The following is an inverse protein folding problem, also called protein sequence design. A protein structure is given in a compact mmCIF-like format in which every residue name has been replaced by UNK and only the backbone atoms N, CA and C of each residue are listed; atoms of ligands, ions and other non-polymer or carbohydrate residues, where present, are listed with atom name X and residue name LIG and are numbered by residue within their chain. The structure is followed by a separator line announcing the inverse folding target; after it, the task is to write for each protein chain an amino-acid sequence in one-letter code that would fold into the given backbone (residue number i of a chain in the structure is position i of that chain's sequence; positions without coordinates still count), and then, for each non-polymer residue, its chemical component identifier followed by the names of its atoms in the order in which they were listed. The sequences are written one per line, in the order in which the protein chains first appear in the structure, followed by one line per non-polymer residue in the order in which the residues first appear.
data_IF_210492720432
#
_entry.id   IF_210492720432
#
_cell.length_a   1.000
_cell.length_b   1.000
_cell.length_c   1.000
_cell.angle_alpha   90.00
_cell.angle_beta   90.00
_cell.angle_gamma   90.00
#
_symmetry.space_group_name_H-M   'P 1'
#
loop_
_entity.id
_entity.type
_entity.pdbx_description
1 polymer ?
#
# COMPACT_ATOMS: atom_id res chain seq x y z
N UNK A 1 39.55 -85.01 67.38
CA UNK A 1 39.34 -86.28 66.68
C UNK A 1 39.08 -85.92 65.01
N UNK A 2 39.33 -86.92 64.50
CA UNK A 2 39.95 -87.10 62.90
C UNK A 2 38.42 -87.34 61.83
N UNK A 3 38.71 -86.90 60.69
CA UNK A 3 37.78 -86.07 59.61
C UNK A 3 36.93 -86.92 58.96
N UNK A 4 35.98 -87.17 58.01
CA UNK A 4 35.35 -87.89 57.14
C UNK A 4 34.44 -86.45 56.50
N UNK A 5 35.31 -86.35 54.98
CA UNK A 5 35.40 -87.32 53.90
C UNK A 5 34.31 -88.08 53.29
N UNK A 6 33.15 -87.18 53.03
CA UNK A 6 32.22 -87.43 52.13
C UNK A 6 32.70 -86.75 50.43
N UNK A 7 33.32 -87.37 49.51
CA UNK A 7 32.88 -87.57 48.45
C UNK A 7 32.02 -87.70 47.94
N UNK A 8 30.95 -86.58 47.49
CA UNK A 8 29.96 -86.85 46.75
C UNK A 8 30.19 -85.87 45.54
N UNK A 9 30.35 -86.79 44.78
CA UNK A 9 30.75 -86.77 42.91
C UNK A 9 28.74 -86.34 42.46
N UNK A 10 28.35 -84.81 42.42
CA UNK A 10 27.44 -84.28 41.80
C UNK A 10 28.10 -84.18 40.75
N UNK A 11 27.45 -85.04 39.75
CA UNK A 11 27.46 -84.56 38.43
C UNK A 11 26.54 -83.77 37.76
N UNK A 12 26.70 -82.03 38.08
CA UNK A 12 26.27 -81.24 37.66
C UNK A 12 26.87 -80.60 36.66
N UNK A 13 26.09 -81.20 35.17
CA UNK A 13 25.77 -80.41 34.35
C UNK A 13 25.30 -79.03 34.50
N UNK A 14 25.61 -78.46 35.24
CA UNK A 14 25.22 -77.08 35.36
C UNK A 14 25.53 -76.45 34.08
N UNK A 15 24.67 -75.99 33.22
CA UNK A 15 25.26 -75.47 31.98
C UNK A 15 25.84 -74.18 32.35
N UNK A 16 27.11 -74.14 31.19
CA UNK A 16 28.04 -73.45 30.98
C UNK A 16 27.32 -72.53 30.64
N UNK A 17 26.82 -71.07 31.68
CA UNK A 17 26.28 -69.46 31.56
C UNK A 17 27.17 -69.36 30.54
N UNK A 18 27.19 -69.32 29.47
CA UNK A 18 28.14 -68.85 28.56
C UNK A 18 28.55 -67.65 28.88
N UNK A 19 30.01 -67.58 28.85
CA UNK A 19 30.94 -66.27 29.26
C UNK A 19 29.86 -64.79 28.70
N UNK A 20 29.25 -65.16 27.36
CA UNK A 20 28.45 -64.26 26.85
C UNK A 20 27.23 -63.76 27.76
N UNK A 21 26.57 -64.48 28.47
CA UNK A 21 25.30 -64.68 29.32
C UNK A 21 25.90 -63.72 30.70
N UNK A 22 27.12 -64.16 30.64
CA UNK A 22 27.66 -63.16 32.40
C UNK A 22 28.00 -62.00 31.87
N UNK A 23 28.48 -61.67 30.72
CA UNK A 23 29.62 -60.65 30.31
C UNK A 23 27.83 -59.66 29.70
N UNK A 24 26.71 -59.87 29.34
CA UNK A 24 25.64 -59.18 29.30
C UNK A 24 24.76 -58.98 30.66
N UNK A 25 24.90 -59.91 31.70
CA UNK A 25 24.48 -59.12 32.97
C UNK A 25 25.29 -58.25 33.30
N UNK A 26 26.84 -58.50 33.36
CA UNK A 26 28.19 -57.65 33.81
C UNK A 26 27.78 -56.05 33.00
N UNK A 27 27.25 -56.05 32.11
CA UNK A 27 27.48 -55.15 31.34
C UNK A 27 26.19 -54.62 31.42
N UNK A 28 24.91 -54.86 31.38
CA UNK A 28 23.15 -54.48 32.12
C UNK A 28 23.65 -53.84 33.42
N UNK A 29 24.30 -54.41 34.65
CA UNK A 29 24.61 -54.01 35.93
C UNK A 29 25.45 -52.65 35.97
N UNK A 30 26.05 -52.56 35.07
CA UNK A 30 26.96 -51.45 35.28
C UNK A 30 26.27 -50.57 34.36
N UNK A 31 25.43 -50.58 33.54
CA UNK A 31 24.68 -49.29 32.98
C UNK A 31 23.65 -49.54 34.05
N UNK A 32 22.68 -49.91 35.16
CA UNK A 32 21.94 -49.62 35.73
C UNK A 32 23.02 -48.60 36.73
N UNK A 33 24.04 -49.40 37.66
CA UNK A 33 24.71 -48.57 38.13
C UNK A 33 25.08 -46.98 37.75
N UNK A 34 25.43 -46.83 36.66
CA UNK A 34 25.57 -45.86 35.97
C UNK A 34 24.86 -44.88 36.25
N UNK A 35 23.25 -45.16 35.79
CA UNK A 35 21.94 -44.69 35.83
C UNK A 35 21.39 -44.10 37.23
N UNK A 36 22.14 -45.14 38.06
CA UNK A 36 21.78 -44.56 39.46
C UNK A 36 22.78 -43.75 40.16
N UNK A 37 24.24 -43.95 39.78
CA UNK A 37 24.66 -42.87 39.97
C UNK A 37 24.44 -41.65 39.62
N UNK A 38 24.52 -41.90 38.04
CA UNK A 38 23.53 -39.79 37.62
C UNK A 38 23.09 -39.79 38.59
N UNK A 39 21.66 -40.25 38.80
CA UNK A 39 20.43 -40.32 39.43
C UNK A 39 20.81 -39.52 40.84
N UNK A 40 22.00 -40.14 41.79
CA UNK A 40 22.49 -39.76 42.51
C UNK A 40 22.96 -38.23 42.79
N UNK A 41 23.97 -38.25 41.60
CA UNK A 41 24.52 -37.29 41.01
C UNK A 41 23.68 -36.03 41.12
N UNK A 42 22.44 -36.51 40.08
CA UNK A 42 21.69 -34.70 40.01
C UNK A 42 20.93 -34.80 41.41
N UNK A 43 20.44 -35.39 42.56
CA UNK A 43 19.62 -35.56 43.33
C UNK A 43 20.89 -34.72 44.41
N UNK A 44 22.13 -35.51 44.53
CA UNK A 44 23.49 -34.10 44.99
C UNK A 44 23.44 -32.93 44.80
N UNK A 45 23.19 -32.90 43.71
CA UNK A 45 23.30 -31.18 43.73
C UNK A 45 22.23 -30.49 43.77
N UNK A 46 20.83 -31.27 43.63
CA UNK A 46 19.40 -30.68 44.11
C UNK A 46 19.53 -30.11 45.45
N UNK A 47 20.13 -31.25 46.52
CA UNK A 47 20.80 -30.73 47.90
C UNK A 47 21.34 -30.03 48.10
N UNK A 48 22.23 -29.73 46.67
CA UNK A 48 23.62 -28.74 47.44
C UNK A 48 22.88 -27.32 47.24
N UNK A 49 22.37 -27.22 45.76
CA UNK A 49 21.18 -25.76 45.61
C UNK A 49 20.19 -25.65 46.55
N UNK A 50 19.35 -26.15 47.26
CA UNK A 50 18.99 -26.03 47.99
C UNK A 50 19.22 -25.34 49.70
N UNK A 51 20.19 -26.15 50.02
CA UNK A 51 20.96 -25.77 50.75
C UNK A 51 21.58 -24.43 50.79
N UNK A 52 22.02 -24.00 49.63
CA UNK A 52 22.33 -22.60 49.39
C UNK A 52 21.47 -21.91 49.30
N UNK A 53 19.98 -22.16 49.19
CA UNK A 53 18.77 -21.34 49.10
C UNK A 53 18.39 -20.81 50.28
N UNK A 54 18.72 -22.01 51.50
CA UNK A 54 18.37 -22.16 52.87
C UNK A 54 18.93 -21.07 53.73
N UNK A 55 20.50 -21.50 53.45
CA UNK A 55 22.05 -20.47 53.89
C UNK A 55 21.24 -19.07 53.42
N UNK A 56 21.03 -18.70 52.33
CA UNK A 56 20.69 -17.26 51.48
C UNK A 56 19.85 -16.69 52.64
N UNK A 57 18.60 -17.45 52.68
CA UNK A 57 17.10 -16.97 53.43
C UNK A 57 17.71 -16.73 54.94
N UNK A 58 18.57 -17.52 55.51
CA UNK A 58 18.87 -17.44 56.90
C UNK A 58 19.85 -16.32 57.09
N UNK A 59 20.74 -15.81 56.38
CA UNK A 59 21.51 -14.77 56.18
C UNK A 59 20.47 -13.62 55.60
N UNK A 60 19.85 -13.41 54.75
CA UNK A 60 18.68 -12.62 55.15
C UNK A 60 17.99 -12.42 55.65
N UNK A 61 17.28 -13.50 56.66
CA UNK A 61 16.20 -13.06 58.03
C UNK A 61 17.31 -12.50 58.82
N UNK A 62 18.51 -11.83 58.88
CA UNK A 62 19.50 -11.43 59.99
C UNK A 62 20.01 -10.45 59.60
N UNK A 63 19.58 -9.95 58.29
CA UNK A 63 20.18 -8.81 57.71
C UNK A 63 19.23 -7.30 58.26
N UNK A 64 19.65 -6.03 58.08
CA UNK A 64 18.85 -4.63 58.64
C UNK A 64 17.81 -5.12 57.66
N UNK A 65 16.75 -3.82 58.76
CA UNK A 65 14.92 -4.25 57.85
C UNK A 65 15.03 -3.12 56.61
N UNK A 66 16.24 -2.27 56.41
CA UNK A 66 16.67 -1.93 55.31
C UNK A 66 16.86 -2.30 53.97
N UNK A 67 18.24 -3.28 54.33
CA UNK A 67 18.50 -4.11 53.42
C UNK A 67 17.16 -4.97 52.92
N UNK A 68 16.57 -5.81 54.00
CA UNK A 68 15.22 -6.21 53.41
C UNK A 68 14.25 -6.03 52.57
N UNK A 69 14.04 -4.64 53.09
CA UNK A 69 13.11 -3.69 52.29
C UNK A 69 13.52 -2.94 50.72
N UNK A 70 15.10 -3.26 50.75
CA UNK A 70 15.60 -2.87 49.06
C UNK A 70 15.67 -4.33 48.28
N UNK A 71 15.86 -5.59 48.95
CA UNK A 71 15.92 -6.62 48.19
C UNK A 71 14.58 -6.83 47.51
N UNK A 72 13.46 -6.92 48.47
CA UNK A 72 11.95 -7.12 48.36
C UNK A 72 11.67 -5.98 47.16
N UNK A 73 11.89 -4.71 46.47
CA UNK A 73 11.62 -3.65 45.78
C UNK A 73 12.68 -4.17 44.79
N UNK A 74 13.89 -4.32 44.88
CA UNK A 74 14.34 -5.28 43.74
C UNK A 74 13.64 -6.65 43.24
N UNK A 75 13.12 -7.43 43.72
CA UNK A 75 12.42 -8.73 43.00
C UNK A 75 11.07 -8.45 42.73
N UNK A 76 10.59 -7.74 43.43
CA UNK A 76 9.33 -7.04 43.17
C UNK A 76 9.52 -5.76 41.32
N UNK A 77 10.50 -5.24 41.39
CA UNK A 77 11.07 -4.51 40.22
C UNK A 77 11.25 -5.62 39.36
N UNK A 78 12.07 -6.64 39.04
CA UNK A 78 12.14 -7.76 38.39
C UNK A 78 11.63 -8.60 38.34
N UNK A 79 9.66 -9.16 38.74
CA UNK A 79 8.75 -9.67 38.33
C UNK A 79 8.25 -8.90 37.52
N UNK A 80 8.27 -7.00 37.92
CA UNK A 80 7.18 -6.46 36.85
C UNK A 80 8.70 -6.34 35.44
N UNK A 81 9.53 -6.49 35.41
CA UNK A 81 10.30 -6.25 34.12
C UNK A 81 10.24 -7.53 33.78
N UNK A 82 10.16 -9.22 34.32
CA UNK A 82 9.60 -9.95 34.12
C UNK A 82 8.15 -10.13 32.87
N UNK A 83 7.18 -9.44 33.15
CA UNK A 83 6.45 -9.72 32.64
C UNK A 83 6.04 -8.37 31.61
N UNK A 84 6.54 -7.18 31.57
CA UNK A 84 6.66 -6.62 30.51
C UNK A 84 7.54 -6.86 29.39
N UNK A 85 8.85 -7.53 29.42
CA UNK A 85 9.51 -8.96 28.43
C UNK A 85 8.56 -9.37 27.86
N UNK A 86 7.69 -10.40 28.56
CA UNK A 86 6.95 -11.31 28.45
C UNK A 86 5.67 -10.76 27.30
N UNK A 87 5.55 -9.56 27.92
CA UNK A 87 4.32 -8.68 27.04
C UNK A 87 4.64 -7.94 25.58
N UNK A 88 6.67 -8.17 25.63
CA UNK A 88 6.42 -7.64 24.36
C UNK A 88 7.05 -8.70 23.78
N UNK A 89 7.64 -9.62 24.14
CA UNK A 89 7.73 -10.97 23.32
C UNK A 89 6.75 -11.41 22.27
N UNK A 90 5.20 -11.67 23.30
CA UNK A 90 4.21 -11.59 22.78
C UNK A 90 3.71 -11.01 21.75
N UNK A 91 4.00 -9.31 21.85
CA UNK A 91 3.67 -8.44 20.68
C UNK A 91 4.72 -8.53 19.74
N UNK A 92 5.78 -8.96 19.77
CA UNK A 92 7.27 -9.12 18.36
C UNK A 92 6.45 -10.13 17.93
N UNK A 93 5.97 -11.34 18.70
CA UNK A 93 5.18 -12.50 17.94
C UNK A 93 4.01 -12.55 16.85
N UNK A 94 3.42 -11.73 17.81
CA UNK A 94 2.24 -11.39 16.86
C UNK A 94 2.42 -10.53 15.59
N UNK A 95 2.97 -9.46 16.05
CA UNK A 95 3.62 -8.83 14.80
C UNK A 95 4.37 -8.79 13.52
N UNK A 96 5.36 -10.32 14.30
CA UNK A 96 5.75 -11.22 13.24
C UNK A 96 5.32 -12.39 12.05
N UNK A 97 4.07 -12.92 13.10
CA UNK A 97 3.08 -13.39 12.01
C UNK A 97 1.91 -12.65 11.36
N UNK A 98 1.60 -11.35 11.76
CA UNK A 98 1.20 -10.53 11.19
C UNK A 98 1.41 -9.67 9.79
N UNK A 99 3.13 -10.04 9.80
CA UNK A 99 4.28 -9.71 9.20
C UNK A 99 4.02 -10.97 7.80
N UNK A 100 4.03 -11.75 8.18
CA UNK A 100 4.45 -12.84 7.35
C UNK A 100 2.91 -12.99 6.66
N UNK A 101 1.70 -12.72 6.97
CA UNK A 101 0.32 -13.02 6.29
C UNK A 101 0.30 -11.85 5.31
N UNK A 102 0.80 -10.90 5.12
CA UNK A 102 0.82 -10.16 4.51
C UNK A 102 1.64 -10.46 3.45
N UNK A 103 2.87 -10.08 3.84
CA UNK A 103 4.22 -11.03 2.64
C UNK A 103 3.09 -12.03 2.06
N UNK A 104 2.77 -12.70 2.38
CA UNK A 104 2.31 -14.34 1.84
C UNK A 104 0.78 -13.68 0.85
N UNK A 105 0.14 -12.71 1.29
CA UNK A 105 -0.94 -12.12 0.12
C UNK A 105 -0.28 -11.79 -0.71
N UNK A 106 0.71 -10.68 -0.40
CA UNK A 106 1.44 -9.77 -1.35
C UNK A 106 1.88 -10.91 -2.81
N UNK A 107 2.53 -11.57 -1.81
CA UNK A 107 3.14 -12.66 -2.59
C UNK A 107 2.06 -13.51 -3.88
N UNK A 108 1.52 -13.69 -3.15
CA UNK A 108 0.22 -14.61 -4.24
C UNK A 108 -0.44 -13.19 -5.06
N UNK A 109 -0.98 -12.11 -4.64
CA UNK A 109 -1.41 -11.10 -5.85
C UNK A 109 -0.31 -10.50 -6.83
N UNK A 110 1.18 -10.60 -6.47
CA UNK A 110 2.27 -10.45 -7.10
C UNK A 110 2.02 -11.62 -8.24
N UNK A 111 1.99 -13.24 -7.95
CA UNK A 111 1.64 -14.05 -8.89
C UNK A 111 0.23 -14.17 -9.77
N UNK A 112 -0.40 -13.71 -9.12
CA UNK A 112 -2.16 -14.03 -10.22
C UNK A 112 -1.10 -12.79 -11.25
N UNK A 113 -1.03 -11.72 -10.49
CA UNK A 113 -0.60 -10.63 -11.29
C UNK A 113 0.13 -10.98 -12.80
N UNK A 114 1.45 -11.41 -12.51
CA UNK A 114 2.30 -11.99 -13.34
C UNK A 114 1.60 -13.12 -13.86
N UNK A 115 1.12 -14.53 -13.85
CA UNK A 115 -0.10 -15.17 -14.56
C UNK A 115 -0.87 -14.00 -15.37
N UNK A 116 -1.56 -13.78 -15.34
CA UNK A 116 -2.68 -12.48 -16.02
C UNK A 116 -1.66 -11.92 -16.80
N UNK A 117 -0.34 -11.03 -16.40
CA UNK A 117 0.22 -10.63 -17.66
C UNK A 117 0.76 -11.66 -18.78
N UNK A 118 1.25 -12.34 -18.41
CA UNK A 118 1.84 -13.75 -19.14
C UNK A 118 0.86 -14.17 -20.49
N UNK A 119 -0.64 -14.44 -20.18
CA UNK A 119 -1.79 -14.27 -20.69
C UNK A 119 -2.03 -13.01 -21.56
N UNK A 120 -1.69 -12.15 -21.20
CA UNK A 120 -2.05 -10.87 -21.86
C UNK A 120 -1.08 -11.06 -23.11
N UNK A 121 0.15 -11.30 -22.48
CA UNK A 121 1.09 -11.13 -23.71
C UNK A 121 1.04 -12.44 -25.02
N UNK A 122 0.79 -13.57 -24.35
CA UNK A 122 0.26 -14.62 -25.39
C UNK A 122 -0.73 -14.12 -26.57
N UNK A 123 -1.80 -13.63 -25.74
CA UNK A 123 -2.60 -13.45 -26.47
C UNK A 123 -2.55 -12.16 -26.87
N UNK A 124 -1.78 -11.04 -26.79
CA UNK A 124 -1.56 -10.04 -27.92
C UNK A 124 -0.38 -10.37 -29.12
N UNK A 125 0.10 -11.46 -28.67
CA UNK A 125 1.31 -12.45 -29.74
C UNK A 125 -0.06 -12.86 -30.72
N UNK A 126 -0.28 -13.52 -30.27
CA UNK A 126 -1.61 -14.15 -31.41
C UNK A 126 -2.22 -13.30 -32.36
N UNK A 127 -2.98 -12.17 -31.84
CA UNK A 127 -3.54 -11.46 -32.14
C UNK A 127 -2.63 -10.28 -33.13
N UNK A 128 -1.54 -10.45 -33.32
CA UNK A 128 -0.99 -9.46 -34.21
C UNK A 128 -0.45 -10.65 -34.92
N UNK A 129 -0.36 -11.87 -34.90
CA UNK A 129 0.26 -13.16 -36.10
C UNK A 129 -1.24 -12.76 -37.23
N UNK A 130 -2.20 -13.43 -36.07
CA UNK A 130 -3.96 -13.05 -36.96
C UNK A 130 -3.79 -11.50 -37.77
N UNK A 131 -3.22 -10.37 -37.11
CA UNK A 131 -3.15 -9.22 -37.86
C UNK A 131 -2.45 -9.61 -39.29
N UNK A 132 -1.16 -9.87 -38.74
CA UNK A 132 0.09 -9.96 -40.02
C UNK A 132 -0.75 -11.45 -41.64
N UNK A 133 -1.39 -12.30 -41.00
CA UNK A 133 -2.16 -13.31 -41.90
C UNK A 133 -3.33 -12.36 -42.40
N UNK A 134 -3.93 -11.43 -41.87
CA UNK A 134 -5.24 -11.25 -42.88
C UNK A 134 -4.70 -9.97 -43.57
N UNK A 135 -3.20 -9.02 -42.80
CA UNK A 135 -2.39 -8.40 -44.33
C UNK A 135 -2.05 -8.73 -45.34
N UNK A 136 -1.47 -10.34 -45.24
CA UNK A 136 -0.83 -10.78 -46.56
C UNK A 136 -2.32 -11.31 -47.11
N UNK A 137 -3.25 -11.85 -46.61
CA UNK A 137 -4.27 -12.37 -47.41
C UNK A 137 -5.30 -10.77 -48.28
N UNK A 138 -5.25 -10.18 -47.52
CA UNK A 138 -5.73 -8.66 -48.38
C UNK A 138 -5.00 -7.96 -49.48
N UNK A 139 -3.27 -8.48 -49.13
CA UNK A 139 -2.94 -7.69 -50.21
C UNK A 139 -2.51 -8.70 -51.66
N UNK A 140 -2.94 -10.63 -51.31
CA UNK A 140 -3.19 -11.04 -52.04
C UNK A 140 -4.53 -11.08 -53.03
N UNK A 141 -5.85 -10.67 -52.47
CA UNK A 141 -6.58 -10.45 -52.43
C UNK A 141 -7.06 -9.17 -53.54
N UNK A 142 -6.09 -7.91 -52.79
CA UNK A 142 -5.71 -7.07 -53.74
C UNK A 142 -5.25 -7.27 -55.18
N UNK A 143 -4.36 -7.81 -55.21
CA UNK A 143 -3.23 -8.39 -55.93
C UNK A 143 -4.42 -9.38 -57.36
N UNK A 144 -4.76 -10.23 -57.10
CA UNK A 144 -5.74 -11.10 -57.38
C UNK A 144 -7.21 -10.28 -58.23
N UNK A 145 -7.39 -8.72 -57.54
CA UNK A 145 -8.45 -7.82 -57.72
C UNK A 145 -7.99 -7.33 -58.97
N UNK A 146 -6.55 -6.76 -59.12
CA UNK A 146 -6.17 -5.82 -59.91
C UNK A 146 -5.60 -7.04 -61.03
N UNK A 147 -5.53 -8.37 -61.24
CA UNK A 147 -5.29 -9.14 -62.25
C UNK A 147 -6.72 -9.78 -63.28
N UNK A 148 -7.57 -9.55 -62.12
CA UNK A 148 -9.04 -9.40 -62.84
C UNK A 148 -9.29 -8.24 -63.79
N UNK A 149 -9.44 -6.88 -63.00
CA UNK A 149 -9.16 -5.82 -63.90
C UNK A 149 -8.68 -6.36 -65.24
N UNK A 150 -7.63 -6.39 -65.02
CA UNK A 150 -6.21 -6.40 -66.26
C UNK A 150 -6.79 -7.45 -67.29
N UNK A 151 -7.89 -8.49 -67.17
CA UNK A 151 -8.52 -9.01 -67.75
C UNK A 151 -9.78 -8.76 -68.43
N UNK A 152 -10.29 -7.72 -68.55
CA UNK A 152 -11.16 -7.11 -68.57
C UNK A 152 -11.07 -6.26 -69.79
N UNK A 153 -12.16 -6.46 -70.94
CA UNK A 153 -12.07 -5.55 -72.16
C UNK A 153 -11.55 -3.99 -72.10
N UNK A 154 -11.13 -3.39 -72.75
CA UNK A 154 -10.83 -2.03 -72.26
C UNK A 154 -12.10 -1.60 -72.23
N UNK A 155 -12.87 -1.41 -72.39
CA UNK A 155 -14.16 -0.82 -72.74
C UNK A 155 -15.07 -1.13 -71.19
N UNK A 156 -14.68 -2.32 -70.89
CA UNK A 156 -15.44 -2.63 -69.49
C UNK A 156 -14.79 -2.34 -68.17
N UNK A 157 -13.00 -2.73 -68.58
CA UNK A 157 -12.16 -1.78 -67.43
C UNK A 157 -13.07 -0.47 -67.32
N UNK A 158 -12.94 0.55 -68.40
CA UNK A 158 -13.31 1.49 -68.40
C UNK A 158 -14.32 2.22 -67.26
N UNK A 159 -15.78 1.32 -67.40
CA UNK A 159 -16.64 1.58 -66.85
C UNK A 159 -16.88 1.35 -65.23
N UNK A 160 -16.11 0.28 -64.75
CA UNK A 160 -15.55 -0.51 -63.65
C UNK A 160 -14.53 0.92 -63.01
N UNK A 161 -13.93 1.54 -63.62
CA UNK A 161 -12.81 2.64 -62.71
C UNK A 161 -13.73 3.89 -63.30
N UNK A 162 -14.79 4.18 -63.95
CA UNK A 162 -15.59 5.23 -63.72
C UNK A 162 -16.72 5.24 -62.88
N UNK A 163 -17.27 4.25 -62.29
CA UNK A 163 -17.70 3.76 -61.64
C UNK A 163 -17.27 3.60 -60.01
N UNK A 164 -15.77 3.75 -59.91
CA UNK A 164 -14.98 3.94 -58.66
C UNK A 164 -14.39 5.09 -58.80
N UNK A 165 -14.43 6.04 -59.66
CA UNK A 165 -14.25 7.39 -59.44
C UNK A 165 -15.61 8.32 -58.89
N UNK A 166 -16.32 8.26 -59.45
CA UNK A 166 -17.92 8.62 -59.51
C UNK A 166 -18.10 9.14 -57.36
N UNK A 167 -17.46 7.56 -56.94
CA UNK A 167 -17.37 8.10 -55.50
C UNK A 167 -16.86 9.36 -54.65
N UNK A 168 -16.10 10.15 -55.38
CA UNK A 168 -15.72 11.36 -55.40
C UNK A 168 -16.60 12.69 -55.86
N UNK A 169 -17.70 12.22 -56.39
CA UNK A 169 -18.37 12.96 -56.15
C UNK A 169 -18.91 13.88 -54.75
N UNK A 170 -19.64 14.97 -54.73
CA UNK A 170 -19.64 16.06 -53.33
C UNK A 170 -20.31 15.19 -52.43
N UNK A 171 -20.16 13.90 -52.05
CA UNK A 171 -21.17 13.71 -50.57
C UNK A 171 -19.36 14.23 -49.70
N UNK A 172 -20.17 14.83 -49.00
CA UNK A 172 -20.08 15.09 -47.40
C UNK A 172 -20.30 13.93 -46.79
N UNK A 173 -18.53 13.60 -46.38
CA UNK A 173 -18.46 11.97 -46.04
C UNK A 173 -20.05 11.42 -44.85
N UNK A 174 -20.45 10.62 -45.79
CA UNK A 174 -22.09 10.48 -44.99
C UNK A 174 -21.43 8.75 -44.64
N UNK A 175 -21.77 8.61 -43.26
CA UNK A 175 -21.28 7.27 -42.43
C UNK A 175 -21.33 6.31 -43.00
N UNK A 176 -20.85 5.14 -42.83
CA UNK A 176 -21.16 3.72 -43.30
C UNK A 176 -22.79 3.96 -42.52
N UNK A 177 -22.89 4.20 -41.20
CA UNK A 177 -23.92 4.19 -40.27
C UNK A 177 -25.12 4.87 -40.44
N UNK A 178 -24.89 5.98 -41.09
CA UNK A 178 -25.84 7.33 -41.86
C UNK A 178 -26.80 6.37 -42.73
N UNK A 179 -25.73 5.76 -43.90
CA UNK A 179 -26.51 4.85 -45.11
C UNK A 179 -27.37 3.78 -44.94
N UNK A 180 -26.66 3.37 -43.66
CA UNK A 180 -27.70 2.29 -42.90
C UNK A 180 -28.97 2.66 -42.52
N UNK A 181 -28.91 3.77 -41.73
CA UNK A 181 -30.20 4.20 -41.01
C UNK A 181 -30.94 4.76 -42.09
N UNK A 182 -30.37 5.61 -43.57
CA UNK A 182 -31.30 6.28 -44.75
C UNK A 182 -32.11 4.55 -44.96
N UNK A 183 -31.17 3.72 -45.26
CA UNK A 183 -31.86 2.33 -45.93
C UNK A 183 -33.25 1.76 -45.32
N UNK A 184 -32.81 1.73 -44.07
CA UNK A 184 -33.78 1.13 -43.33
C UNK A 184 -35.24 1.40 -43.34
N UNK A 185 -35.45 2.69 -43.80
CA UNK A 185 -37.06 3.34 -44.05
C UNK A 185 -37.50 2.82 -45.34
N UNK A 186 -38.46 2.29 -45.01
CA UNK A 186 -39.32 1.41 -46.07
C UNK A 186 -40.46 2.30 -46.79
N UNK A 187 -40.26 4.05 -46.51
CA UNK A 187 -40.98 4.74 -47.11
C UNK A 187 -40.58 5.02 -48.15
N UNK A 188 -41.31 5.37 -49.45
CA UNK A 188 -40.63 5.67 -50.94
C UNK A 188 -40.62 7.84 -50.80
N UNK A 189 -39.30 8.31 -50.54
CA UNK A 189 -39.38 9.27 -50.80
C UNK A 189 -39.27 9.56 -52.77
N UNK A 190 -40.19 10.82 -52.61
CA UNK A 190 -40.12 11.54 -54.44
C UNK A 190 -38.84 11.50 -55.08
N UNK A 191 -38.87 10.62 -55.89
CA UNK A 191 -37.56 10.92 -56.80
C UNK A 191 -36.45 10.49 -56.56
N UNK A 192 -36.31 9.30 -56.09
CA UNK A 192 -35.28 8.61 -55.26
C UNK A 192 -34.21 9.09 -54.06
N UNK A 193 -34.97 10.07 -53.31
CA UNK A 193 -34.31 10.73 -52.01
C UNK A 193 -34.38 10.25 -51.08
N UNK A 194 -34.42 9.99 -50.08
CA UNK A 194 -34.47 9.32 -48.98
C UNK A 194 -35.80 9.78 -48.10
N UNK A 195 -37.00 9.46 -47.58
CA UNK A 195 -38.00 9.60 -46.93
C UNK A 195 -37.41 10.78 -45.87
N UNK A 196 -38.20 11.76 -45.22
CA UNK A 196 -38.07 12.69 -44.21
C UNK A 196 -37.80 11.82 -42.79
N UNK A 197 -38.49 10.96 -43.00
CA UNK A 197 -37.81 10.10 -41.73
C UNK A 197 -36.94 9.11 -41.36
N UNK A 198 -36.61 8.98 -43.08
CA UNK A 198 -35.05 8.76 -42.46
C UNK A 198 -33.68 9.55 -42.59
N UNK A 199 -34.07 10.68 -43.27
CA UNK A 199 -32.74 11.90 -42.79
C UNK A 199 -33.12 12.52 -41.21
N UNK A 200 -34.34 12.73 -41.28
CA UNK A 200 -34.93 13.37 -39.45
C UNK A 200 -33.73 11.60 -38.45
N UNK A 201 -33.92 10.28 -38.99
CA UNK A 201 -33.26 9.12 -38.40
C UNK A 201 -31.72 9.33 -38.44
N UNK A 202 -31.70 9.50 -39.65
CA UNK A 202 -29.68 9.58 -39.65
C UNK A 202 -29.38 10.46 -38.94
N UNK A 203 -29.84 12.46 -39.04
CA UNK A 203 -29.21 13.76 -38.29
C UNK A 203 -29.37 13.00 -36.86
N UNK A 204 -30.69 12.56 -36.60
CA UNK A 204 -31.10 11.89 -34.89
C UNK A 204 -29.24 11.25 -34.59
N UNK A 205 -28.91 10.25 -35.20
CA UNK A 205 -27.85 9.26 -35.23
C UNK A 205 -26.94 9.85 -35.20
N UNK A 206 -26.62 10.65 -36.32
CA UNK A 206 -25.25 11.25 -36.42
C UNK A 206 -25.07 12.03 -34.96
N UNK A 207 -26.45 12.67 -34.62
CA UNK A 207 -26.26 13.80 -33.55
C UNK A 207 -26.00 13.19 -31.73
N UNK A 208 -26.52 11.43 -32.25
CA UNK A 208 -26.55 11.06 -30.69
C UNK A 208 -24.55 10.18 -30.84
N UNK A 209 -24.04 10.21 -32.07
CA UNK A 209 -22.84 9.67 -31.80
C UNK A 209 -21.86 10.85 -31.72
N UNK A 210 -22.33 11.94 -31.83
CA UNK A 210 -21.11 13.15 -31.58
C UNK A 210 -21.28 13.24 -30.06
N UNK A 211 -22.53 13.13 -29.12
CA UNK A 211 -22.53 13.11 -28.07
C UNK A 211 -22.18 12.27 -27.19
N UNK A 212 -22.09 10.99 -28.27
CA UNK A 212 -21.59 10.13 -27.27
C UNK A 212 -19.98 10.13 -27.26
N UNK A 213 -19.37 10.70 -28.56
CA UNK A 213 -18.12 11.38 -28.53
C UNK A 213 -17.85 11.99 -27.25
N UNK A 214 -18.42 13.27 -27.30
CA UNK A 214 -18.15 14.15 -26.44
C UNK A 214 -18.35 13.66 -24.93
N UNK A 215 -19.56 12.66 -25.08
CA UNK A 215 -18.94 12.28 -23.50
C UNK A 215 -18.46 11.41 -23.37
N UNK A 216 -17.82 10.62 -23.93
CA UNK A 216 -16.08 9.66 -23.81
C UNK A 216 -15.15 10.94 -23.44
N UNK A 217 -15.26 11.89 -24.18
CA UNK A 217 -14.13 12.78 -24.08
C UNK A 217 -13.82 13.12 -22.27
N UNK A 218 -15.24 14.12 -22.05
CA UNK A 218 -15.91 14.33 -20.61
C UNK A 218 -15.54 13.34 -19.96
N UNK A 219 -15.61 12.45 -19.88
CA UNK A 219 -15.55 11.31 -19.07
C UNK A 219 -13.41 11.21 -18.88
N UNK A 220 -13.16 10.86 -20.07
CA UNK A 220 -11.60 10.81 -19.68
C UNK A 220 -11.36 11.97 -19.20
N UNK A 221 -11.39 13.27 -19.64
CA UNK A 221 -11.15 14.67 -18.76
C UNK A 221 -11.58 14.55 -17.30
N UNK A 222 -12.46 14.05 -16.79
CA UNK A 222 -12.99 13.56 -15.80
C UNK A 222 -12.02 12.85 -14.66
N UNK A 223 -11.50 12.18 -15.19
CA UNK A 223 -10.92 10.44 -14.76
C UNK A 223 -9.19 11.37 -14.28
N UNK A 224 -8.86 12.10 -15.75
CA UNK A 224 -7.55 13.19 -15.71
C UNK A 224 -7.59 13.94 -15.11
N UNK A 225 -8.55 14.69 -13.91
CA UNK A 225 -8.45 15.60 -13.19
C UNK A 225 -8.86 14.68 -11.81
N UNK A 226 -9.51 13.56 -11.83
CA UNK A 226 -9.68 12.62 -10.33
C UNK A 226 -7.96 12.17 -9.86
N UNK A 227 -7.27 11.66 -11.12
CA UNK A 227 -5.55 10.92 -11.31
C UNK A 227 -4.78 12.56 -10.58
N UNK A 228 -5.10 13.72 -11.14
CA UNK A 228 -4.19 14.79 -10.69
C UNK A 228 -4.68 15.50 -9.11
N UNK A 229 -6.05 15.01 -9.07
CA UNK A 229 -6.16 15.77 -8.02
C UNK A 229 -5.33 14.64 -6.27
N UNK A 230 -5.64 13.32 -6.51
CA UNK A 230 -4.96 12.38 -5.91
C UNK A 230 -3.35 12.83 -5.78
N UNK A 231 -2.65 13.25 -6.87
CA UNK A 231 -1.40 13.39 -6.81
C UNK A 231 -1.02 13.92 -6.80
N UNK A 232 -1.68 15.84 -6.48
CA UNK A 232 -2.12 16.87 -5.37
C UNK A 232 -1.64 16.03 -3.99
N UNK A 233 -3.04 15.01 -3.78
CA UNK A 233 -3.09 15.17 -2.47
C UNK A 233 -2.04 14.27 -1.85
N UNK A 234 -1.41 13.25 -2.62
CA UNK A 234 -0.14 12.70 -2.17
C UNK A 234 0.99 13.36 -2.17
N UNK A 235 1.77 14.00 -2.75
CA UNK A 235 2.34 15.22 -2.66
C UNK A 235 2.41 15.73 -1.39
N UNK A 236 1.37 16.53 -1.26
CA UNK A 236 1.06 17.36 -0.15
C UNK A 236 1.16 16.67 1.50
N UNK A 237 0.62 15.21 1.20
CA UNK A 237 0.89 14.28 2.52
C UNK A 237 2.30 14.07 2.34
N UNK A 238 3.06 13.39 1.61
CA UNK A 238 4.33 13.54 1.26
C UNK A 238 5.06 14.76 2.18
N UNK A 239 4.64 15.44 1.21
CA UNK A 239 5.40 16.93 2.16
C UNK A 239 5.27 17.74 3.61
N UNK A 240 4.15 17.01 3.80
CA UNK A 240 3.67 17.15 5.58
C UNK A 240 4.44 15.93 6.58
N UNK A 241 4.65 14.93 6.00
CA UNK A 241 5.20 13.72 6.43
C UNK A 241 6.76 14.24 6.49
N UNK A 242 7.46 14.78 5.75
CA UNK A 242 8.67 15.35 5.57
C UNK A 242 9.06 16.49 6.41
N UNK A 243 8.17 17.42 6.78
CA UNK A 243 8.18 18.88 7.43
C UNK A 243 8.09 17.92 9.14
N UNK A 244 6.77 16.97 9.05
CA UNK A 244 6.75 16.40 10.50
C UNK A 244 8.04 15.91 11.49
N UNK A 245 8.75 15.01 9.81
CA UNK A 245 10.03 14.38 10.46
C UNK A 245 11.71 15.55 10.73
N UNK A 246 11.48 16.31 10.26
CA UNK A 246 12.10 17.80 10.40
C UNK A 246 11.69 18.48 11.70
N UNK A 247 10.28 18.59 11.81
CA UNK A 247 10.38 18.91 13.31
C UNK A 247 10.72 18.29 14.42
N UNK A 248 10.48 17.13 14.18
CA UNK A 248 10.63 16.03 15.33
C UNK A 248 12.15 15.63 15.28
N UNK A 249 13.17 15.69 14.48
CA UNK A 249 14.83 15.85 14.44
C UNK A 249 14.92 17.14 15.03
N UNK A 250 14.38 18.73 14.74
CA UNK A 250 14.50 19.95 15.10
C UNK A 250 14.38 20.20 17.27
N UNK A 251 13.33 18.99 17.06
CA UNK A 251 12.85 19.13 19.07
C UNK A 251 13.55 18.04 19.49
N UNK A 252 14.07 17.31 18.79
CA UNK A 252 15.08 16.34 19.62
C UNK A 252 16.83 16.77 19.87
N UNK A 253 17.03 17.79 18.55
CA UNK A 253 18.44 18.77 18.55
C UNK A 253 18.18 19.88 20.02
N UNK A 254 16.92 20.30 19.93
CA UNK A 254 16.99 21.56 21.21
C UNK A 254 16.92 20.72 22.50
N UNK A 255 16.30 19.47 22.38
CA UNK A 255 16.50 18.82 23.33
C UNK A 255 17.28 18.42 23.87
N UNK A 256 18.85 18.30 23.37
CA UNK A 256 20.26 17.90 23.57
C UNK A 256 20.88 19.03 23.80
N UNK A 257 20.84 20.27 23.19
CA UNK A 257 21.35 21.65 23.38
C UNK A 257 21.41 21.91 24.54
N UNK A 258 19.52 22.17 24.99
CA UNK A 258 19.26 22.16 26.05
C UNK A 258 19.91 21.60 27.03
N UNK A 259 20.35 20.55 27.40
CA UNK A 259 20.62 19.40 28.01
C UNK A 259 22.09 19.92 28.44
N UNK A 260 22.96 19.80 26.99
CA UNK A 260 24.33 20.76 26.85
C UNK A 260 24.26 21.63 27.87
N UNK A 261 23.77 22.88 27.56
CA UNK A 261 23.23 24.20 28.07
C UNK A 261 23.28 23.89 29.43
N UNK A 262 22.35 23.03 30.24
CA UNK A 262 22.61 23.06 31.33
C UNK A 262 23.65 22.01 31.98
N UNK A 263 24.49 21.82 31.41
CA UNK A 263 25.81 20.93 31.59
C UNK A 263 26.56 21.68 31.75
N UNK A 264 26.95 22.89 30.57
CA UNK A 264 28.20 24.24 30.34
C UNK A 264 27.40 25.35 31.82
N UNK A 265 26.42 25.45 32.13
CA UNK A 265 25.98 25.98 33.41
C UNK A 265 26.12 26.00 34.58
N UNK A 266 26.10 24.25 34.57
CA UNK A 266 27.02 23.70 35.95
C UNK A 266 28.38 23.58 36.14
N UNK A 267 28.94 23.95 34.78
CA UNK A 267 30.45 24.06 34.97
C UNK A 267 30.99 25.51 35.30
N UNK A 268 30.26 26.15 34.61
CA UNK A 268 30.76 27.67 34.86
C UNK A 268 30.55 28.36 35.89
N UNK A 269 29.86 27.57 36.56
CA UNK A 269 29.75 28.17 38.59
C UNK A 269 30.56 28.05 39.20
N UNK A 270 31.31 27.07 39.05
CA UNK A 270 32.75 26.48 40.13
C UNK A 270 34.00 26.95 39.53
N UNK A 271 34.14 28.20 38.60
CA UNK A 271 35.54 28.45 38.18
C UNK A 271 35.46 30.23 38.20
N UNK A 272 34.83 30.63 39.20
CA UNK A 272 35.16 32.06 39.09
C UNK A 272 35.16 32.05 40.88
N UNK A 273 36.55 32.55 41.58
CA UNK A 273 36.64 32.53 43.17
C UNK A 273 38.10 32.78 43.01
N UNK A 274 38.48 33.49 43.98
CA UNK A 274 40.11 33.54 43.74
C UNK A 274 41.01 32.65 45.09
N UNK A 275 42.40 32.70 44.74
CA UNK A 275 43.70 32.49 45.34
C UNK A 275 44.05 32.20 47.09
N UNK A 276 44.36 31.45 47.48
CA UNK A 276 45.39 31.16 48.66
C UNK A 276 46.34 30.07 48.85
N UNK A 277 47.43 29.89 48.51
CA UNK A 277 48.09 29.18 49.42
C UNK A 277 48.77 27.88 49.83
N UNK A 278 49.73 27.21 49.13
CA UNK A 278 50.49 26.36 50.55
C UNK A 278 50.50 24.99 50.38
N UNK A 279 51.33 23.77 50.03
CA UNK A 279 51.93 22.63 50.39
C UNK A 279 51.33 22.00 51.05
N UNK A 280 50.86 20.65 50.58
CA UNK A 280 51.95 19.37 50.51
C UNK A 280 51.02 18.32 49.67
N UNK A 281 51.66 17.15 48.58
CA UNK A 281 51.14 16.54 48.04
C UNK A 281 51.06 15.58 48.93
N UNK A 282 49.50 15.07 48.88
CA UNK A 282 49.10 14.10 49.31
C UNK A 282 48.82 12.73 48.90
N UNK A 283 49.20 10.91 49.66
CA UNK A 283 48.92 10.07 48.69
C UNK A 283 48.02 10.33 47.72
N UNK A 284 47.04 10.16 47.65
CA UNK A 284 46.12 10.33 46.50
C UNK A 284 46.51 10.90 45.11
N UNK A 285 47.87 11.84 45.09
CA UNK A 285 48.14 12.26 44.15
C UNK A 285 49.51 11.53 43.21
N UNK A 286 49.32 10.06 44.54
CA UNK A 286 51.29 9.24 43.98
C UNK A 286 49.98 7.93 43.40
N UNK A 287 48.65 7.36 43.81
CA UNK A 287 47.91 6.85 43.68
C UNK A 287 47.06 6.81 42.09
N UNK A 288 47.06 8.17 41.64
CA UNK A 288 46.78 8.62 40.52
C UNK A 288 47.83 8.23 39.36
N UNK A 289 48.96 7.56 39.62
CA UNK A 289 49.97 7.11 38.60
C UNK A 289 50.43 5.70 38.64
N UNK A 290 49.55 5.13 38.89
CA UNK A 290 49.39 3.45 39.11
C UNK A 290 47.62 3.16 38.67
N UNK A 291 46.97 3.44 38.05
CA UNK A 291 45.89 2.78 37.44
C UNK A 291 46.20 2.93 35.56
N UNK A 292 45.74 1.93 35.08
CA UNK A 292 45.99 1.55 33.73
C UNK A 292 45.92 2.12 32.65
N UNK A 293 46.88 2.09 31.71
CA UNK A 293 46.66 3.09 29.94
C UNK A 293 45.92 2.01 29.71
N UNK A 294 44.45 2.54 28.96
CA UNK A 294 44.41 1.33 28.24
C UNK A 294 43.16 2.27 27.53
N UNK A 295 43.62 1.94 26.16
CA UNK A 295 43.08 2.55 24.83
C UNK A 295 41.63 1.63 25.44
N UNK A 296 40.60 2.61 24.74
CA UNK A 296 39.67 2.20 23.98
C UNK A 296 39.64 3.62 22.65
N UNK A 297 40.01 2.83 21.42
CA UNK A 297 39.66 2.95 20.23
C UNK A 297 38.94 2.49 19.91
N UNK A 298 37.82 2.47 20.02
CA UNK A 298 36.67 2.40 18.74
C UNK A 298 35.41 3.29 18.67
N UNK A 299 35.65 3.74 17.60
CA UNK A 299 34.53 4.41 16.75
C UNK A 299 33.52 5.22 16.96
N UNK A 300 33.95 6.71 16.89
CA UNK A 300 32.63 7.44 17.10
C UNK A 300 32.96 8.28 16.02
N UNK A 301 33.07 8.32 14.43
CA UNK A 301 32.88 9.16 13.47
C UNK A 301 31.76 8.29 12.78
N UNK A 302 31.15 9.82 13.61
CA UNK A 302 29.61 10.21 12.89
C UNK A 302 28.37 10.56 13.82
N UNK A 303 29.02 11.89 14.51
CA UNK A 303 27.95 12.93 14.84
C UNK A 303 28.54 14.02 14.96
N UNK A 304 27.96 15.10 14.29
CA UNK A 304 28.03 16.46 13.90
C UNK A 304 28.71 16.87 12.93
N UNK A 305 28.65 16.13 11.44
CA UNK A 305 28.92 16.71 10.20
C UNK A 305 28.38 18.55 9.94
N UNK A 306 28.56 19.40 10.33
CA UNK A 306 28.64 20.78 9.61
C UNK A 306 27.64 20.82 8.42
N UNK A 307 27.99 19.98 7.60
CA UNK A 307 27.43 20.00 5.88
C UNK A 307 26.08 19.38 6.19
N UNK A 308 25.69 18.40 7.52
CA UNK A 308 24.51 17.99 6.95
C UNK A 308 23.67 18.77 7.64
N UNK A 309 23.69 19.50 8.78
CA UNK A 309 23.06 20.68 9.38
C UNK A 309 23.04 21.87 8.02
N UNK A 310 24.40 22.07 7.26
CA UNK A 310 23.77 23.16 6.00
C UNK A 310 22.70 22.43 4.93
N UNK A 311 23.01 20.68 4.73
CA UNK A 311 22.14 20.23 3.96
C UNK A 311 20.68 20.59 4.18
N UNK A 312 20.43 20.49 5.67
CA UNK A 312 18.88 20.46 6.05
C UNK A 312 18.46 21.81 5.96
N UNK A 313 19.37 23.03 5.91
CA UNK A 313 18.43 24.16 5.76
C UNK A 313 18.79 24.46 4.33
N UNK A 314 19.29 24.05 3.49
CA UNK A 314 18.73 24.00 2.16
C UNK A 314 17.78 23.25 1.51
N UNK A 315 17.66 22.18 2.06
CA UNK A 315 16.65 21.24 1.91
C UNK A 315 14.92 21.94 2.26
N UNK A 316 15.37 23.01 3.51
CA UNK A 316 13.88 23.99 4.05
C UNK A 316 13.67 24.67 3.11
N UNK A 317 15.09 25.57 2.86
CA UNK A 317 14.89 26.49 1.87
C UNK A 317 14.43 26.18 0.56
N UNK A 318 14.26 24.90 0.07
CA UNK A 318 13.96 24.89 -1.24
C UNK A 318 12.39 23.76 -1.34
N UNK A 319 11.96 23.09 -0.06
CA UNK A 319 10.83 23.38 1.05
C UNK A 319 10.05 24.36 0.62
N UNK A 320 10.57 25.45 0.90
CA UNK A 320 9.61 26.51 1.05
C UNK A 320 9.03 27.46 -0.13
N UNK A 321 10.77 27.45 -0.81
CA UNK A 321 10.05 27.74 -2.31
C UNK A 321 9.50 27.38 -3.19
N UNK A 322 9.43 25.44 -3.23
CA UNK A 322 8.26 24.70 -3.52
C UNK A 322 7.38 25.05 -3.39
N UNK A 323 6.38 25.05 -2.03
CA UNK A 323 5.43 25.69 -1.81
C UNK A 323 4.95 26.85 -2.41
N UNK A 324 5.52 27.42 -2.34
CA UNK A 324 5.58 29.02 -2.91
C UNK A 324 5.21 29.27 -4.19
N UNK A 325 6.11 27.69 -4.50
CA UNK A 325 5.63 28.07 -6.48
C UNK A 325 3.84 27.35 -6.43
N UNK A 326 4.08 26.37 -5.65
CA UNK A 326 2.74 25.38 -5.59
C UNK A 326 1.17 26.63 -5.47
N UNK A 327 1.87 27.17 -4.32
CA UNK A 327 0.65 28.81 -3.82
C UNK A 327 0.73 29.71 -5.42
N UNK A 328 1.60 29.94 -6.07
CA UNK A 328 1.37 30.68 -7.21
C UNK A 328 0.92 29.85 -8.31
N UNK A 329 1.28 28.66 -8.68
CA UNK A 329 0.62 27.73 -9.21
C UNK A 329 -1.06 28.08 -8.97
N UNK A 330 -1.09 27.23 -8.18
CA UNK A 330 -3.04 27.76 -7.38
C UNK A 330 -3.24 29.26 -7.76
N UNK A 331 -2.85 30.11 -7.15
CA UNK A 331 -3.50 31.62 -7.74
C UNK A 331 -3.94 31.75 -9.09
N UNK A 332 -2.68 31.17 -9.66
CA UNK A 332 -2.42 31.62 -11.40
C UNK A 332 -3.60 30.38 -12.10
N UNK A 333 -4.12 29.24 -11.63
CA UNK A 333 -5.16 28.57 -12.21
C UNK A 333 -6.89 29.20 -11.35
N UNK A 334 -6.92 29.59 -9.97
CA UNK A 334 -8.08 30.14 -10.08
C UNK A 334 -8.14 31.73 -10.92
N UNK A 335 -6.74 32.24 -11.15
CA UNK A 335 -7.08 33.62 -11.77
C UNK A 335 -7.70 33.34 -13.34
N UNK A 336 -7.10 32.59 -14.06
CA UNK A 336 -7.38 32.14 -14.80
C UNK A 336 -8.75 31.37 -14.92
N UNK A 337 -9.28 30.30 -14.38
CA UNK A 337 -10.62 29.75 -13.74
C UNK A 337 -11.43 31.35 -13.49
N UNK A 338 -11.22 32.68 -12.96
CA UNK A 338 -12.31 33.49 -13.01
C UNK A 338 -12.31 34.22 -14.69
N UNK A 339 -10.83 34.11 -15.15
CA UNK A 339 -11.43 34.63 -16.21
C UNK A 339 -11.75 33.80 -17.43
N UNK A 340 -11.77 32.91 -17.18
CA UNK A 340 -12.62 31.99 -18.19
C UNK A 340 -13.83 31.91 -17.55
N UNK A 341 -14.32 32.34 -16.47
CA UNK A 341 -15.91 32.49 -16.18
C UNK A 341 -16.64 33.87 -16.33
N UNK A 342 -15.35 34.93 -16.22
CA UNK A 342 -15.81 36.44 -16.79
C UNK A 342 -15.86 36.10 -18.83
N UNK A 343 -14.98 35.61 -19.27
CA UNK A 343 -15.19 35.19 -20.50
C UNK A 343 -16.57 35.34 -20.91
N UNK A 344 -16.95 33.53 -20.29
CA UNK A 344 -18.06 32.63 -20.88
C UNK A 344 -19.47 33.46 -20.10
N UNK A 345 -19.31 34.86 -19.16
CA UNK A 345 -20.34 35.85 -18.37
C UNK A 345 -20.21 36.84 -19.57
N UNK A 346 -19.29 37.54 -20.17
CA UNK A 346 -18.84 38.22 -21.38
C UNK A 346 -19.46 37.71 -22.77
N UNK A 347 -19.24 36.59 -23.64
CA UNK A 347 -19.73 36.08 -24.47
C UNK A 347 -21.39 35.97 -24.65
N UNK A 348 -21.72 35.37 -23.00
CA UNK A 348 -23.00 35.85 -22.89
C UNK A 348 -23.61 36.76 -22.72
N UNK A 349 -23.35 38.35 -23.16
CA UNK A 349 -23.40 39.45 -22.76
C UNK A 349 -23.35 39.89 -24.48
N UNK A 350 -22.52 39.56 -25.52
CA UNK A 350 -21.72 40.02 -26.26
C UNK A 350 -22.39 39.76 -27.60
N UNK A 351 -23.43 38.84 -27.63
CA UNK A 351 -24.33 37.67 -28.69
C UNK A 351 -25.49 38.53 -28.66
N UNK A 352 -26.43 39.67 -29.50
CA UNK A 352 -27.54 39.14 -30.08
C UNK A 352 -27.48 39.82 -31.07
N UNK A 353 -27.11 38.83 -31.76
CA UNK A 353 -27.44 38.53 -32.97
C UNK A 353 -28.74 38.37 -33.55
N UNK A 354 -29.16 39.37 -34.17
CA UNK A 354 -30.53 39.66 -35.28
C UNK A 354 -30.47 41.04 -35.92
N UNK A 355 -30.23 41.14 -37.11
CA UNK A 355 -30.18 42.01 -38.20
C UNK A 355 -32.53 41.76 -38.04
N UNK A 356 -32.53 42.98 -37.52
CA UNK A 356 -34.15 43.09 -37.81
C UNK A 356 -34.31 44.25 -39.69
N UNK A 357 -35.35 43.46 -39.96
CA UNK A 357 -37.45 44.42 -39.69
C UNK A 357 -37.53 43.94 -40.98
N UNK A 358 -39.21 44.27 -40.96
CA UNK A 358 -40.12 44.54 -40.07
C UNK A 358 -40.94 43.94 -40.41
N UNK A 359 -42.48 43.76 -39.29
CA UNK A 359 -42.85 45.18 -38.42
C UNK A 359 -44.31 44.56 -37.35
N UNK A 360 -45.01 45.46 -36.44
CA UNK A 360 -45.55 45.07 -35.87
C UNK A 360 -45.78 44.14 -34.30
N UNK A 361 -45.83 44.83 -33.21
CA UNK A 361 -46.61 44.71 -32.31
C UNK A 361 -47.39 45.99 -32.01
N UNK A 362 -48.34 45.15 -31.38
CA UNK A 362 -48.52 45.92 -29.90
C UNK A 362 -48.44 45.09 -28.61
N UNK A 363 -47.66 45.31 -27.69
CA UNK A 363 -47.57 45.14 -26.15
C UNK A 363 -48.67 45.00 -24.96
N UNK A 364 -48.94 44.03 -24.32
CA UNK A 364 -49.08 44.19 -22.66
C UNK A 364 -49.63 43.29 -22.09
N UNK A 365 -49.53 43.02 -20.78
CA UNK A 365 -48.35 42.97 -19.53
C UNK A 365 -48.90 41.85 -18.58
N UNK A 366 -47.52 41.54 -17.71
CA UNK A 366 -47.57 41.22 -16.42
C UNK A 366 -48.49 39.49 -16.33
N UNK A 367 -47.97 38.23 -16.11
CA UNK A 367 -47.86 38.03 -14.21
C UNK A 367 -47.62 36.87 -14.22
N UNK A 368 -46.75 36.50 -13.05
CA UNK A 368 -46.05 35.76 -12.64
C UNK A 368 -47.06 34.03 -12.59
N UNK A 369 -45.86 32.85 -12.35
CA UNK A 369 -46.28 31.51 -11.53
C UNK A 369 -45.08 31.40 -12.03
N UNK A 370 -44.58 30.21 -10.82
CA UNK A 370 -45.72 29.49 -9.49
C UNK A 370 -44.57 28.59 -9.58
N UNK A 371 -44.97 28.10 -7.71
CA UNK A 371 -44.32 27.18 -6.70
C UNK A 371 -44.47 26.09 -7.28
N UNK A 372 -43.85 24.78 -7.13
CA UNK A 372 -43.89 23.46 -6.20
C UNK A 372 -44.78 22.55 -7.14
N UNK A 373 -43.82 21.34 -6.76
CA UNK A 373 -44.23 19.82 -5.99
C UNK A 373 -45.10 18.50 -7.20
N UNK A 374 -44.02 17.57 -7.25
CA UNK A 374 -44.83 16.21 -7.54
C UNK A 374 -45.89 15.60 -7.27
N UNK A 375 -46.06 14.61 -8.13
CA UNK A 375 -46.69 13.16 -7.24
C UNK A 375 -45.95 11.71 -7.94
N UNK A 376 -45.50 10.89 -7.20
CA UNK A 376 -45.61 9.74 -7.09
C UNK A 376 -46.45 8.65 -7.76
N UNK A 377 -45.62 7.44 -8.00
CA UNK A 377 -45.73 6.39 -7.89
C UNK A 377 -46.99 5.59 -8.77
N UNK A 378 -46.52 4.60 -9.36
CA UNK A 378 -47.57 3.39 -9.65
C UNK A 378 -46.67 2.18 -10.34
N UNK A 379 -46.94 0.86 -9.57
CA UNK A 379 -45.96 -0.52 -10.28
C UNK A 379 -47.21 -1.41 -10.57
N UNK A 380 -46.93 -2.52 -11.43
CA UNK A 380 -47.36 -3.53 -11.33
C UNK A 380 -46.95 -4.51 -12.66
N UNK A 381 -45.77 -5.58 -12.83
CA UNK A 381 -46.32 -6.62 -12.40
C UNK A 381 -46.40 -8.06 -14.13
N UNK A 382 -45.41 -8.06 -14.71
CA UNK A 382 -45.82 -9.80 -15.64
C UNK A 382 -46.46 -10.48 -16.53
N UNK A 383 -45.79 -11.17 -17.23
CA UNK A 383 -45.37 -12.46 -17.63
C UNK A 383 -44.93 -13.05 -18.91
N UNK A 384 -43.40 -13.60 -18.77
CA UNK A 384 -42.99 -14.48 -19.83
C UNK A 384 -43.29 -14.96 -21.54
N UNK A 385 -42.44 -14.55 -22.13
CA UNK A 385 -42.66 -15.93 -23.47
C UNK A 385 -41.27 -16.24 -23.30
N UNK A 386 -40.73 -17.52 -23.50
CA UNK A 386 -39.60 -18.69 -23.63
C UNK A 386 -39.20 -18.25 -25.17
N UNK A 387 -37.84 -18.87 -25.22
CA UNK A 387 -36.98 -18.70 -26.39
C UNK A 387 -35.43 -18.59 -26.29
N UNK A 388 -34.51 -19.72 -26.73
CA UNK A 388 -33.24 -20.23 -25.85
C UNK A 388 -32.21 -18.63 -27.05
N UNK A 389 -30.99 -19.42 -26.61
CA UNK A 389 -29.51 -19.31 -26.29
C UNK A 389 -28.39 -18.23 -26.13
N UNK A 390 -27.40 -18.86 -25.60
CA UNK A 390 -26.15 -17.97 -25.01
C UNK A 390 -25.76 -16.79 -25.68
N UNK A 391 -25.19 -15.56 -24.23
CA UNK A 391 -24.24 -15.23 -24.33
C UNK A 391 -23.99 -14.38 -23.14
N UNK A 392 -22.64 -14.62 -22.53
CA UNK A 392 -22.20 -13.88 -21.37
C UNK A 392 -22.48 -13.05 -21.44
N UNK A 393 -23.12 -12.36 -20.14
CA UNK A 393 -23.47 -11.32 -19.05
C UNK A 393 -22.26 -11.28 -18.59
N UNK A 394 -21.36 -9.76 -18.54
CA UNK A 394 -20.35 -8.70 -17.90
C UNK A 394 -21.06 -8.61 -16.52
N UNK A 395 -21.51 -9.17 -16.04
CA UNK A 395 -22.49 -8.33 -14.89
C UNK A 395 -20.90 -7.63 -13.95
N UNK A 396 -20.56 -6.33 -13.67
CA UNK A 396 -20.47 -5.27 -12.86
C UNK A 396 -21.22 -5.51 -11.81
N UNK A 397 -21.32 -6.62 -10.94
CA UNK A 397 -21.97 -6.43 -9.47
C UNK A 397 -20.95 -5.39 -8.73
N UNK A 398 -21.11 -4.30 -8.26
CA UNK A 398 -20.28 -3.35 -7.39
C UNK A 398 -20.44 -4.30 -5.93
N UNK A 399 -20.46 -4.55 -5.26
CA UNK A 399 -19.93 -5.77 -3.78
C UNK A 399 -18.57 -5.34 -3.26
N UNK A 400 -18.20 -4.21 -2.63
CA UNK A 400 -17.28 -4.46 -1.34
C UNK A 400 -16.98 -3.21 -1.04
N UNK A 401 -17.89 -2.14 -0.63
CA UNK A 401 -18.19 -1.03 0.60
C UNK A 401 -17.74 -1.61 1.88
N UNK A 402 -16.71 -2.39 2.24
CA UNK A 402 -16.53 -2.52 3.48
C UNK A 402 -16.08 -1.26 4.19
N UNK A 403 -16.71 -0.22 4.49
CA UNK A 403 -17.02 0.73 5.52
C UNK A 403 -17.08 0.07 7.15
N UNK A 404 -15.16 0.22 7.53
CA UNK A 404 -15.71 0.42 8.92
C UNK A 404 -15.96 1.69 9.60
N UNK A 405 -16.97 2.13 9.68
CA UNK A 405 -16.99 3.19 10.43
C UNK A 405 -16.59 3.09 12.27
N UNK A 406 -15.25 3.72 12.22
CA UNK A 406 -14.62 4.14 13.10
C UNK A 406 -15.82 5.10 13.86
N UNK A 407 -16.47 4.89 14.76
CA UNK A 407 -17.22 5.42 15.81
C UNK A 407 -16.24 6.36 17.11
N UNK A 408 -15.83 7.98 16.38
CA UNK A 408 -15.47 8.86 17.24
C UNK A 408 -16.58 8.73 18.54
N UNK A 409 -15.91 8.59 19.77
CA UNK A 409 -16.18 8.91 21.07
C UNK A 409 -15.60 9.56 21.62
N UNK A 410 -15.29 10.92 21.44
CA UNK A 410 -14.73 12.09 22.11
C UNK A 410 -16.06 12.54 23.10
N UNK A 411 -16.13 12.76 24.65
CA UNK A 411 -16.75 13.76 25.34
C UNK A 411 -16.43 13.23 26.57
N UNK A 412 -15.75 14.18 27.74
CA UNK A 412 -15.74 13.28 29.09
C UNK A 412 -16.80 13.37 29.73
N UNK A 413 -17.29 12.77 30.72
CA UNK A 413 -17.95 13.05 32.39
C UNK A 413 -17.15 12.76 33.46
N UNK A 414 -16.69 13.88 33.89
CA UNK A 414 -16.96 13.99 35.50
C UNK A 414 -18.24 14.11 35.90
N UNK A 415 -18.69 13.31 37.26
CA UNK A 415 -19.56 13.17 37.96
C UNK A 415 -19.05 11.77 39.10
N UNK A 416 -18.90 13.37 40.28
CA UNK A 416 -18.75 12.61 41.59
C UNK A 416 -19.91 11.72 42.27
N UNK A 417 -19.59 10.61 42.58
CA UNK A 417 -20.21 10.20 44.09
C UNK A 417 -18.95 9.29 44.57
#
# INVERSE_FOLDING_TARGET
MAPDSEALNFGLSGPLIEPILISNLIYKEVENLKTELEASQRQLEGKVAALKILQSMAIFGKATSHTQAIFQKTVDEKRSLEKEINALQWKIEFEQNRTKNIEETWTQKCDRLNCENAVLKETLKLKTEEIKMLKSENASLNLQYLEALAMLEIKQQKTAQENMCDAKSDFTEVSGLELAVLGACLCHGPGGRPCSCAQTAASAQKRLLQLKQELELLQKRKEEAYIMADAFRIAFEQQLMRKNDQALRLTQMDKMCKKETKWINWKHLKEDGSLSQRTKKTLGQKLLGMLPSENNSKKTEDQDNPQEVFKMLIDLLNDKEEALAHQRKVSYMLARALEDKDIGSRENKENPMKNNFPLKHPKQKTSEFSVLHDPIHSSVHIFNSVGCVCSIQHLHTDQNYRRTLKRSHSLPQNIKF
#
